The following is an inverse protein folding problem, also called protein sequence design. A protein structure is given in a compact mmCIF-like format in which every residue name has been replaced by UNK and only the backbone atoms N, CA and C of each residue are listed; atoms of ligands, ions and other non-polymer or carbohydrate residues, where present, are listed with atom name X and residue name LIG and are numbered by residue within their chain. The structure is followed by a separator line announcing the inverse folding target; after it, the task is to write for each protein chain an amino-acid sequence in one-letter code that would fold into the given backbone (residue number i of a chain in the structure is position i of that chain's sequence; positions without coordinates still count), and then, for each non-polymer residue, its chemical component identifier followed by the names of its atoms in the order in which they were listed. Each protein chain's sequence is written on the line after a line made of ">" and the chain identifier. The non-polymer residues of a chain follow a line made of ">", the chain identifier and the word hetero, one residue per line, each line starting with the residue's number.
data_IF_715290342446
#
_entry.id   IF_715290342446
#
_cell.length_a   1.000
_cell.length_b   1.000
_cell.length_c   1.000
_cell.angle_alpha   90.00
_cell.angle_beta   90.00
_cell.angle_gamma   90.00
#
_symmetry.space_group_name_H-M   'P 1'
#
loop_
_entity.id
_entity.type
_entity.pdbx_description
1 polymer ?
#
# COMPACT_ATOMS: atom_id res chain seq x y z
N UNK A 1 18.81 -4.61 5.33
CA UNK A 1 17.42 -5.83 5.98
C UNK A 1 16.93 -5.14 7.36
N UNK A 2 17.49 -5.27 8.30
CA UNK A 2 17.20 -5.06 10.19
C UNK A 2 16.73 -3.56 10.12
N UNK A 3 17.19 -2.94 9.06
CA UNK A 3 17.40 -1.28 9.87
C UNK A 3 15.53 -1.03 9.31
N UNK A 4 15.21 -1.77 7.98
CA UNK A 4 13.83 -1.96 7.18
C UNK A 4 13.33 -2.17 8.03
N UNK A 5 13.36 -3.36 8.76
CA UNK A 5 12.04 -4.13 9.82
C UNK A 5 11.89 -3.43 11.21
N UNK A 6 13.24 -2.38 11.50
CA UNK A 6 12.87 -1.54 12.81
C UNK A 6 12.06 -0.20 12.34
N UNK A 7 11.67 -0.04 11.44
CA UNK A 7 11.27 1.31 11.18
C UNK A 7 9.81 0.56 11.14
N UNK A 8 9.15 -1.18 11.28
CA UNK A 8 7.83 -1.28 11.46
C UNK A 8 7.31 -1.90 13.19
N UNK A 9 8.46 -1.23 13.87
CA UNK A 9 8.38 -0.95 15.11
C UNK A 9 7.68 -0.01 15.58
N UNK A 10 8.11 1.22 14.85
CA UNK A 10 7.77 2.55 15.09
C UNK A 10 6.11 2.96 14.95
N UNK A 11 5.33 3.13 15.63
CA UNK A 11 3.89 3.35 15.55
C UNK A 11 3.18 4.82 14.26
N UNK A 12 2.33 4.39 13.62
CA UNK A 12 2.09 5.45 12.93
C UNK A 12 1.71 6.77 13.16
N UNK A 13 1.28 6.61 14.19
CA UNK A 13 1.11 8.07 15.35
C UNK A 13 2.18 8.95 15.54
N UNK A 14 3.33 8.24 15.86
CA UNK A 14 4.82 8.70 16.69
C UNK A 14 4.94 9.28 15.37
N UNK A 15 5.06 8.43 13.94
CA UNK A 15 5.79 9.33 12.85
C UNK A 15 5.09 10.41 11.77
N UNK A 16 3.36 10.77 12.46
CA UNK A 16 3.38 11.67 11.95
C UNK A 16 3.79 13.15 11.85
N UNK A 17 4.29 13.61 12.81
CA UNK A 17 4.85 15.00 13.08
C UNK A 17 6.14 14.84 12.24
N UNK A 18 6.77 13.92 12.21
CA UNK A 18 8.58 14.01 11.28
C UNK A 18 7.59 14.04 9.75
N UNK A 19 6.54 13.45 9.46
CA UNK A 19 6.33 12.87 8.09
C UNK A 19 5.55 14.59 7.43
N UNK A 20 4.97 15.37 8.30
CA UNK A 20 4.39 16.49 8.18
C UNK A 20 5.66 17.52 7.64
N UNK A 21 6.56 17.07 8.74
CA UNK A 21 7.63 18.43 8.82
C UNK A 21 8.88 18.10 7.26
N UNK A 22 8.73 16.61 7.07
CA UNK A 22 9.25 16.66 5.61
C UNK A 22 8.29 17.22 4.46
N UNK A 23 7.33 16.61 4.39
CA UNK A 23 6.36 16.98 3.40
C UNK A 23 6.38 18.90 2.95
N UNK A 24 6.38 18.96 4.39
CA UNK A 24 6.75 20.86 4.18
C UNK A 24 7.78 21.56 4.06
N UNK A 25 9.02 20.03 4.16
CA UNK A 25 10.22 21.01 3.78
C UNK A 25 10.25 20.96 2.25
N UNK A 26 9.85 19.79 1.54
CA UNK A 26 9.17 19.97 0.05
C UNK A 26 8.36 20.40 -0.59
N UNK A 27 7.44 21.30 0.20
CA UNK A 27 6.72 21.90 -0.30
C UNK A 27 5.44 21.53 -0.87
N UNK A 28 5.31 19.91 -0.19
CA UNK A 28 4.56 18.92 -0.93
C UNK A 28 2.86 18.99 0.33
N UNK A 29 3.17 19.68 1.19
CA UNK A 29 1.64 19.94 1.82
C UNK A 29 0.92 20.46 0.67
N UNK A 30 -0.70 19.95 1.01
CA UNK A 30 -2.07 19.96 0.24
C UNK A 30 -1.79 20.04 -0.96
N UNK A 31 -1.09 18.91 -1.53
CA UNK A 31 -0.90 18.31 -3.31
C UNK A 31 -1.51 17.36 -3.38
N UNK A 32 -1.69 16.33 -4.06
CA UNK A 32 -1.18 15.09 -4.88
C UNK A 32 -0.07 14.57 -4.42
N UNK A 33 0.58 14.96 -4.47
CA UNK A 33 1.99 14.43 -4.34
C UNK A 33 2.73 13.91 -2.76
N UNK A 34 1.76 14.85 -2.41
CA UNK A 34 2.26 14.36 -0.53
C UNK A 34 1.27 13.19 0.26
N UNK A 35 0.23 13.08 -0.83
CA UNK A 35 -0.61 12.00 -0.32
C UNK A 35 0.62 10.29 -1.35
N UNK A 36 1.10 10.88 -2.26
CA UNK A 36 1.46 9.70 -2.83
C UNK A 36 2.53 9.19 -1.97
N UNK A 37 3.34 10.17 -1.60
CA UNK A 37 5.20 9.85 -1.28
C UNK A 37 5.31 9.01 -0.22
N UNK A 38 4.31 8.89 0.90
CA UNK A 38 4.22 8.39 2.26
C UNK A 38 3.70 6.64 1.96
N UNK A 39 3.14 6.63 0.74
CA UNK A 39 2.47 5.35 0.30
C UNK A 39 3.49 4.95 -1.01
N UNK A 40 4.36 5.50 -1.53
CA UNK A 40 4.86 4.76 -2.23
C UNK A 40 6.40 3.41 -1.80
N UNK A 41 6.70 3.29 -0.81
CA UNK A 41 7.68 2.73 -0.17
C UNK A 41 6.50 2.34 1.07
N UNK A 42 6.44 0.80 1.24
CA UNK A 42 6.50 0.73 2.50
C UNK A 42 7.04 -0.55 2.81
N UNK A 43 7.66 -0.39 4.46
CA UNK A 43 8.62 -1.50 4.94
C UNK A 43 7.92 -2.92 4.98
N UNK A 44 6.53 -3.09 5.09
CA UNK A 44 6.38 -4.16 4.93
C UNK A 44 6.22 -5.09 3.70
N UNK A 45 5.57 -4.24 2.20
CA UNK A 45 5.76 -4.73 1.15
C UNK A 45 7.27 -4.70 0.63
N UNK A 46 8.57 -4.53 1.39
CA UNK A 46 9.82 -5.27 1.01
C UNK A 46 10.35 -5.81 1.67
N UNK A 47 9.08 -6.36 2.88
CA UNK A 47 9.86 -7.22 3.71
C UNK A 47 8.80 -8.61 2.73
N UNK A 48 7.69 -8.61 2.19
CA UNK A 48 6.72 -9.93 2.02
C UNK A 48 7.83 -10.21 0.59
N UNK A 49 7.97 -9.13 -0.22
CA UNK A 49 8.45 -9.42 -1.76
C UNK A 49 9.94 -9.69 -1.18
N UNK A 50 10.61 -9.68 -0.20
CA UNK A 50 12.23 -10.38 0.55
C UNK A 50 11.51 -11.82 0.33
N UNK A 51 10.59 -11.87 1.22
CA UNK A 51 10.45 -13.53 1.77
C UNK A 51 9.93 -14.20 0.59
N UNK A 52 9.19 -13.78 -0.32
CA UNK A 52 8.49 -14.26 -1.51
C UNK A 52 9.80 -14.66 -2.70
N UNK A 53 10.82 -13.97 -2.72
CA UNK A 53 12.03 -13.73 -3.45
C UNK A 53 13.34 -15.13 -3.03
N UNK A 54 13.74 -15.33 -1.53
CA UNK A 54 13.90 -15.95 -0.68
C UNK A 54 13.48 -17.54 -0.58
N UNK A 55 12.61 -17.91 -1.60
CA UNK A 55 11.67 -18.75 -2.01
C UNK A 55 11.99 -19.17 -3.06
N UNK A 56 12.46 -18.49 -4.26
CA UNK A 56 12.51 -18.95 -5.79
C UNK A 56 14.00 -19.46 -5.73
N UNK A 57 13.88 -21.17 -6.58
CA UNK A 57 14.83 -21.79 -5.89
C UNK A 57 15.98 -20.96 -6.76
N UNK A 58 17.79 -21.22 -6.17
CA UNK A 58 18.64 -20.37 -6.65
C UNK A 58 19.17 -20.94 -7.95
N UNK A 59 18.70 -22.16 -8.34
CA UNK A 59 18.91 -22.96 -9.35
C UNK A 59 18.53 -22.48 -10.68
N UNK A 60 17.11 -21.81 -10.37
CA UNK A 60 16.90 -20.74 -11.58
C UNK A 60 17.75 -19.39 -12.11
N UNK A 61 18.12 -19.19 -10.76
CA UNK A 61 18.66 -17.96 -11.19
C UNK A 61 20.18 -18.36 -11.86
N UNK A 62 20.84 -19.13 -11.00
CA UNK A 62 22.53 -19.95 -11.92
C UNK A 62 22.35 -20.22 -13.10
N UNK A 63 21.02 -20.95 -13.05
CA UNK A 63 21.06 -21.60 -14.79
C UNK A 63 21.39 -20.26 -15.86
N UNK A 64 20.45 -19.31 -15.37
CA UNK A 64 20.10 -18.13 -16.40
C UNK A 64 21.87 -17.16 -16.41
N UNK A 65 22.55 -17.17 -15.56
CA UNK A 65 23.57 -16.66 -15.25
C UNK A 65 24.38 -17.53 -16.11
N UNK A 66 24.23 -18.82 -16.29
CA UNK A 66 25.32 -20.11 -17.16
C UNK A 66 25.13 -19.84 -18.68
N UNK A 67 23.63 -19.83 -18.70
CA UNK A 67 23.28 -18.77 -19.92
C UNK A 67 23.97 -17.53 -20.50
N UNK A 68 24.62 -17.08 -19.91
CA UNK A 68 25.14 -15.46 -19.97
C UNK A 68 23.90 -14.55 -19.95
N UNK A 69 22.87 -14.75 -18.79
CA UNK A 69 21.92 -13.60 -18.50
C UNK A 69 22.70 -12.71 -17.79
N UNK A 70 22.61 -11.16 -17.74
CA UNK A 70 22.74 -10.72 -16.65
C UNK A 70 21.90 -10.45 -15.27
N UNK A 71 22.68 -10.08 -14.60
CA UNK A 71 21.45 -10.08 -13.46
C UNK A 71 20.37 -9.08 -13.53
N UNK A 72 20.41 -8.07 -14.32
CA UNK A 72 19.37 -7.09 -14.43
C UNK A 72 18.49 -8.36 -15.40
N UNK A 73 18.75 -8.68 -16.43
CA UNK A 73 18.24 -9.50 -17.25
C UNK A 73 17.67 -10.70 -16.43
N UNK A 74 18.14 -11.72 -15.45
CA UNK A 74 17.16 -12.10 -14.61
C UNK A 74 16.46 -11.80 -13.94
N UNK A 75 16.51 -9.88 -13.29
CA UNK A 75 15.43 -9.91 -12.23
C UNK A 75 14.64 -9.89 -13.16
N UNK A 76 14.51 -8.51 -14.16
CA UNK A 76 13.65 -8.70 -15.73
C UNK A 76 12.68 -9.65 -16.16
N UNK A 77 13.26 -10.66 -16.33
CA UNK A 77 12.68 -11.61 -17.56
C UNK A 77 11.96 -13.40 -16.72
N UNK A 78 12.51 -13.29 -15.21
CA UNK A 78 12.74 -14.76 -14.47
C UNK A 78 12.15 -13.66 -13.48
N UNK A 79 13.00 -13.25 -12.46
CA UNK A 79 12.13 -13.10 -11.21
C UNK A 79 10.87 -12.02 -10.89
N UNK A 80 10.87 -10.93 -11.97
CA UNK A 80 9.36 -10.24 -11.70
C UNK A 80 8.32 -10.80 -12.37
N UNK A 81 8.22 -11.43 -13.57
CA UNK A 81 7.39 -12.53 -13.86
C UNK A 81 7.18 -13.63 -12.94
N UNK A 82 7.70 -14.50 -12.21
CA UNK A 82 7.26 -15.55 -11.41
C UNK A 82 6.93 -14.41 -10.17
N UNK A 83 7.50 -13.39 -9.80
CA UNK A 83 6.53 -12.52 -8.64
C UNK A 83 5.43 -12.09 -8.67
N UNK A 84 4.90 -12.13 -9.85
CA UNK A 84 3.23 -11.34 -10.16
C UNK A 84 2.62 -11.50 -9.17
N UNK A 85 2.25 -13.01 -8.79
CA UNK A 85 0.96 -13.45 -7.79
C UNK A 85 1.12 -12.40 -6.25
N UNK A 86 2.58 -12.46 -5.93
CA UNK A 86 3.30 -11.55 -4.77
C UNK A 86 3.02 -10.30 -5.05
N UNK A 87 3.28 -9.73 -6.39
CA UNK A 87 3.03 -8.18 -6.78
C UNK A 87 1.40 -7.36 -6.23
N UNK A 88 1.05 -8.47 -7.01
CA UNK A 88 -0.68 -8.15 -7.36
C UNK A 88 -0.72 -8.42 -5.20
N UNK A 89 -0.98 -9.35 -4.78
CA UNK A 89 -1.08 -9.11 -3.36
C UNK A 89 -0.97 -8.19 -2.45
N UNK A 90 0.38 -7.70 -3.15
CA UNK A 90 1.16 -6.53 -2.40
C UNK A 90 0.50 -5.30 -2.86
N UNK A 91 -0.06 -4.77 -4.09
CA UNK A 91 -0.72 -4.04 -4.52
C UNK A 91 -2.30 -3.57 -3.92
N UNK A 92 -2.97 -4.87 -3.88
CA UNK A 92 -3.97 -4.75 -2.76
C UNK A 92 -3.75 -4.70 -1.51
N UNK A 93 -3.13 -4.72 -0.97
CA UNK A 93 -2.56 -4.53 0.44
C UNK A 93 -2.22 -2.98 0.80
N UNK A 94 -1.49 -2.73 0.41
CA UNK A 94 -1.12 -1.20 -0.29
C UNK A 94 -1.75 -0.38 -0.53
N UNK A 95 -2.76 -0.73 -1.74
CA UNK A 95 -4.56 0.22 -2.08
C UNK A 95 -5.36 0.21 -0.84
N UNK A 96 -5.46 -0.55 -0.08
CA UNK A 96 -6.28 -0.77 1.12
C UNK A 96 -5.82 -0.09 2.06
N UNK A 97 -4.35 -0.09 2.23
CA UNK A 97 -4.03 0.68 3.25
C UNK A 97 -4.36 2.54 2.99
N UNK A 98 -3.85 2.97 1.91
CA UNK A 98 -3.74 4.02 1.40
C UNK A 98 -5.39 4.87 1.43
N UNK A 99 -5.93 3.67 0.83
CA UNK A 99 -7.69 4.07 0.96
C UNK A 99 -8.31 4.33 1.82
N UNK A 100 -7.76 3.81 3.19
CA UNK A 100 -8.96 3.78 3.97
C UNK A 100 -8.23 4.60 5.50
N UNK A 101 -6.85 5.30 5.06
CA UNK A 101 -5.93 6.27 6.28
C UNK A 101 -6.12 7.35 6.22
N UNK A 102 -6.64 7.70 7.42
CA UNK A 102 -7.62 8.75 7.84
C UNK A 102 -6.41 10.04 8.12
N UNK A 103 -5.23 9.95 8.76
CA UNK A 103 -4.19 10.11 9.73
C UNK A 103 -3.57 11.28 8.63
N UNK A 104 -2.60 10.50 8.03
CA UNK A 104 -1.81 10.92 6.26
C UNK A 104 -2.46 12.17 5.99
N UNK A 105 -3.42 11.89 5.30
CA UNK A 105 -4.74 13.08 4.91
C UNK A 105 -4.99 13.69 5.45
N UNK A 106 -5.33 13.58 6.42
CA UNK A 106 -5.82 15.11 7.97
C UNK A 106 -4.63 15.48 8.09
N UNK A 107 -3.47 15.58 8.28
CA UNK A 107 -2.16 16.39 8.49
C UNK A 107 -1.66 17.27 6.64
N UNK A 108 -2.39 16.32 6.18
CA UNK A 108 -1.28 16.85 4.86
C UNK A 108 -2.16 17.44 4.02
N UNK A 109 -3.87 17.38 3.75
CA UNK A 109 -4.67 17.92 3.07
C UNK A 109 -5.41 19.32 3.69
N UNK A 110 -5.47 20.28 3.44
CA UNK A 110 -5.95 21.53 3.54
C UNK A 110 -7.46 22.11 2.74
N UNK A 111 -7.25 21.74 1.24
CA UNK A 111 -8.26 22.21 0.60
C UNK A 111 -9.01 21.08 0.32
N UNK A 112 -10.53 21.29 0.14
CA UNK A 112 -11.33 20.64 0.53
C UNK A 112 -11.77 19.67 -0.82
N UNK A 113 -11.34 19.86 -1.62
CA UNK A 113 -11.34 19.81 -3.05
C UNK A 113 -10.21 18.45 -3.31
N UNK A 114 -9.36 17.68 -2.94
CA UNK A 114 -8.47 16.74 -2.51
C UNK A 114 -8.74 15.45 -0.99
N UNK A 115 -9.58 16.35 -0.36
CA UNK A 115 -10.10 15.66 0.72
C UNK A 115 -10.54 13.76 0.01
N UNK A 116 -10.18 13.08 1.26
CA UNK A 116 -9.72 11.55 0.91
C UNK A 116 -11.42 11.07 1.63
N UNK A 117 -12.08 9.94 1.14
CA UNK A 117 -13.52 9.32 1.58
C UNK A 117 -13.03 9.72 3.08
N UNK A 118 -12.45 8.80 4.26
CA UNK A 118 -12.12 8.82 5.56
C UNK A 118 -12.14 10.45 5.95
N UNK A 119 -11.74 11.40 5.08
CA UNK A 119 -11.63 12.45 5.74
C UNK A 119 -13.35 13.35 5.82
N UNK A 120 -13.58 12.95 4.50
CA UNK A 120 -15.24 13.36 4.33
C UNK A 120 -16.29 12.65 5.01
N UNK A 121 -15.77 11.63 5.63
CA UNK A 121 -17.12 10.63 6.53
C UNK A 121 -16.44 11.17 7.59
N UNK A 122 -15.31 11.90 8.22
CA UNK A 122 -15.56 12.28 9.43
C UNK A 122 -15.69 13.72 9.56
N UNK A 123 -15.92 14.33 8.61
CA UNK A 123 -16.61 15.18 8.60
C UNK A 123 -17.89 15.46 8.63
N UNK A 124 -18.67 14.72 7.72
CA UNK A 124 -20.21 14.34 7.80
C UNK A 124 -20.07 13.74 9.37
N UNK A 125 -19.51 13.21 9.82
CA UNK A 125 -20.43 12.60 11.17
C UNK A 125 -19.83 13.78 12.58
N UNK A 126 -19.20 14.99 12.07
CA UNK A 126 -19.44 16.11 12.94
C UNK A 126 -20.24 16.71 12.72
N UNK A 127 -21.40 16.75 11.98
CA UNK A 127 -22.35 17.65 11.90
C UNK A 127 -23.10 16.89 12.78
N UNK A 128 -23.96 18.29 13.65
CA UNK A 128 -24.71 17.82 14.87
C UNK A 128 -26.54 18.09 14.64
N UNK A 129 -26.33 19.12 13.80
CA UNK A 129 -27.92 19.93 13.68
C UNK A 129 -27.99 19.15 12.42
N UNK A 130 -29.79 18.36 12.05
CA UNK A 130 -29.67 17.67 10.66
C UNK A 130 -28.60 16.96 10.22
N UNK A 131 -28.30 15.98 11.03
CA UNK A 131 -27.16 14.80 10.76
C UNK A 131 -27.81 13.85 9.11
N UNK A 132 -26.57 14.05 8.28
CA UNK A 132 -27.30 14.06 6.80
C UNK A 132 -26.81 12.03 6.80
N UNK A 133 -27.67 11.34 7.41
CA UNK A 133 -27.63 9.99 7.48
C UNK A 133 -27.39 9.19 6.07
N UNK A 134 -28.30 9.62 5.39
CA UNK A 134 -28.52 9.49 3.76
C UNK A 134 -26.84 9.24 2.95
N UNK A 135 -26.51 11.00 2.96
CA UNK A 135 -25.34 10.99 2.60
C UNK A 135 -24.18 9.94 3.22
N UNK A 136 -24.10 10.27 4.26
CA UNK A 136 -23.41 9.23 4.81
C UNK A 136 -23.23 7.61 5.09
N UNK A 137 -24.31 7.15 4.50
CA UNK A 137 -24.97 6.05 4.45
C UNK A 137 -24.34 5.17 3.40
N UNK A 138 -24.64 6.12 2.35
CA UNK A 138 -24.15 6.49 0.72
C UNK A 138 -23.00 6.14 0.34
N UNK A 139 -21.90 7.28 1.22
CA UNK A 139 -20.69 7.90 1.21
C UNK A 139 -20.00 6.23 1.55
N UNK A 140 -20.87 5.58 2.80
CA UNK A 140 -19.81 4.88 3.63
C UNK A 140 -20.12 3.70 2.71
N UNK A 141 -20.86 3.34 1.76
CA UNK A 141 -21.25 1.78 1.12
C UNK A 141 -20.39 2.06 -0.36
N UNK A 142 -20.29 3.55 -1.21
CA UNK A 142 -18.91 3.73 -1.72
C UNK A 142 -17.43 3.15 -1.24
N UNK A 143 -17.64 3.51 -0.18
CA UNK A 143 -15.50 3.21 -0.01
C UNK A 143 -15.98 2.18 1.14
N UNK A 144 -16.90 1.41 1.26
CA UNK A 144 -16.73 -0.40 1.05
C UNK A 144 -16.65 -0.98 -0.06
N UNK A 145 -17.48 -0.44 -1.34
CA UNK A 145 -17.68 -1.07 -2.35
C UNK A 145 -16.18 -1.14 -3.31
N UNK A 146 -15.60 -0.23 -2.88
CA UNK A 146 -14.38 0.09 -3.95
C UNK A 146 -13.31 -1.16 -3.71
N UNK A 147 -13.16 -1.17 -2.52
CA UNK A 147 -11.79 -2.25 -1.83
C UNK A 147 -12.68 -3.84 -2.25
N UNK A 148 -14.00 -4.01 -1.70
CA UNK A 148 -14.61 -5.23 -2.23
C UNK A 148 -15.06 -5.48 -3.62
N UNK A 149 -14.91 -4.36 -4.92
CA UNK A 149 -14.48 -4.99 -6.16
C UNK A 149 -13.56 -5.53 -6.09
N UNK A 150 -12.57 -4.62 -6.11
CA UNK A 150 -10.99 -5.06 -5.94
C UNK A 150 -10.71 -6.44 -5.49
N UNK A 151 -11.15 -6.71 -4.52
CA UNK A 151 -10.84 -8.04 -3.64
C UNK A 151 -11.35 -9.07 -4.68
N UNK A 152 -12.84 -9.21 -5.17
CA UNK A 152 -13.27 -9.76 -5.78
C UNK A 152 -12.67 -10.28 -7.40
N UNK A 153 -12.03 -9.47 -7.57
CA UNK A 153 -11.44 -9.18 -9.35
C UNK A 153 -9.75 -10.09 -9.12
N UNK A 154 -9.41 -9.89 -7.74
CA UNK A 154 -7.75 -10.59 -7.56
C UNK A 154 -7.73 -11.61 -6.56
N UNK A 155 -8.85 -12.06 -5.80
CA UNK A 155 -9.30 -12.91 -4.64
C UNK A 155 -8.34 -14.05 -4.84
N UNK A 156 -8.33 -14.24 -6.25
CA UNK A 156 -7.49 -16.09 -6.74
C UNK A 156 -5.66 -15.79 -6.59
N UNK A 157 -4.98 -14.01 -6.79
CA UNK A 157 -3.66 -13.88 -6.63
C UNK A 157 -3.63 -13.70 -5.27
N UNK A 158 -4.98 -13.60 -4.45
CA UNK A 158 -4.53 -13.27 -3.07
C UNK A 158 -4.37 -15.01 -2.02
N UNK A 159 -5.47 -15.63 -3.12
CA UNK A 159 -5.17 -17.26 -2.25
C UNK A 159 -3.75 -18.13 -2.57
N UNK A 160 -3.29 -17.65 -3.68
CA UNK A 160 -1.93 -17.95 -4.41
C UNK A 160 -0.88 -17.78 -3.71
N UNK A 161 -0.82 -16.28 -3.46
CA UNK A 161 -0.08 -15.78 -2.73
C UNK A 161 0.23 -16.20 -1.05
N UNK A 162 -0.65 -16.81 -0.68
CA UNK A 162 -1.10 -16.99 0.73
C UNK A 162 -0.48 -18.90 0.82
N UNK A 163 -0.84 -19.59 -0.07
CA UNK A 163 -0.96 -20.81 -0.30
C UNK A 163 0.77 -21.12 -0.37
N UNK A 164 1.03 -20.28 -1.16
CA UNK A 164 2.70 -20.55 -1.02
C UNK A 164 3.41 -20.18 -0.21
N UNK A 165 3.01 -19.89 1.01
CA UNK A 165 3.40 -19.76 2.34
C UNK A 165 2.90 -20.75 3.42
N UNK A 166 2.46 -21.53 2.81
CA UNK A 166 1.65 -23.09 3.62
C UNK A 166 2.18 -24.08 3.64
N UNK A 167 3.09 -24.48 2.43
CA UNK A 167 3.25 -25.96 1.70
C UNK A 167 4.87 -25.70 2.03
N UNK A 168 5.39 -25.49 3.18
CA UNK A 168 6.78 -25.74 3.50
C UNK A 168 6.96 -26.42 4.49
#
# INVERSE_FOLDING_TARGET
>A
FVMILATMMMPTSAMLAPYYKVLRLYGLINTRLGLIVPYATSAMCVFLLRQYFVRIPAALVEAAIMDGASRFRVWWQILLPLSKPALITLGIYQFRAAWNDFLIPMIVLRNEQLFTFPIKLQLMSSVTVNFPWDAMMATGCIAILVPFILFLIYQRYFMEGLAGGIKG
#
